data_IF_214288120335
#
_entry.id   IF_214288120335
#
_cell.length_a   1.000
_cell.length_b   1.000
_cell.length_c   1.000
_cell.angle_alpha   90.00
_cell.angle_beta   90.00
_cell.angle_gamma   90.00
#
_symmetry.space_group_name_H-M   'P 1'
#
loop_
_entity.id
_entity.type
_entity.pdbx_description
1 polymer ?
#
# COMPACT_ATOMS: atom_id res chain seq x y z
N UNK A 1 27.52 -59.97 -25.65
CA UNK A 1 26.63 -59.91 -24.33
C UNK A 1 27.99 -59.29 -23.25
N UNK A 2 27.58 -57.59 -23.05
CA UNK A 2 28.14 -56.74 -22.20
C UNK A 2 27.25 -55.32 -22.28
N UNK A 3 26.72 -55.66 -21.04
CA UNK A 3 25.49 -53.78 -21.13
C UNK A 3 26.12 -52.86 -21.49
N UNK A 4 25.03 -51.80 -21.96
CA UNK A 4 25.22 -50.52 -22.11
C UNK A 4 25.12 -50.32 -20.57
N UNK A 5 25.76 -48.85 -20.31
CA UNK A 5 25.47 -48.59 -18.87
C UNK A 5 25.75 -46.90 -19.11
N UNK A 6 24.55 -45.90 -19.70
CA UNK A 6 24.57 -44.75 -20.39
C UNK A 6 24.54 -44.01 -18.40
N UNK A 7 25.35 -43.30 -18.21
CA UNK A 7 25.26 -42.31 -17.36
C UNK A 7 24.65 -41.51 -17.54
N UNK A 8 23.31 -41.03 -17.50
CA UNK A 8 22.22 -39.52 -16.99
C UNK A 8 22.90 -39.11 -16.05
N UNK A 9 23.74 -38.02 -16.62
CA UNK A 9 24.32 -36.93 -14.76
C UNK A 9 22.24 -36.52 -15.40
N UNK A 10 21.75 -36.07 -14.14
CA UNK A 10 20.34 -35.54 -14.03
C UNK A 10 21.21 -34.17 -13.07
N UNK A 11 20.96 -32.95 -14.00
CA UNK A 11 21.50 -31.77 -13.05
C UNK A 11 20.12 -31.51 -11.92
N UNK A 12 20.21 -31.45 -11.37
CA UNK A 12 19.47 -31.15 -10.24
C UNK A 12 19.37 -29.71 -10.24
N UNK A 13 18.47 -28.96 -10.72
CA UNK A 13 18.64 -27.24 -10.48
C UNK A 13 18.31 -27.11 -9.06
N UNK A 14 19.15 -26.82 -8.20
CA UNK A 14 18.67 -26.20 -7.00
C UNK A 14 17.74 -25.02 -7.34
N UNK A 15 16.35 -24.96 -7.37
CA UNK A 15 15.84 -23.62 -6.84
C UNK A 15 15.93 -23.08 -5.22
N UNK A 16 16.88 -22.29 -5.21
CA UNK A 16 17.39 -21.51 -4.40
C UNK A 16 15.58 -20.71 -3.94
N UNK A 17 15.14 -21.17 -2.99
CA UNK A 17 13.75 -20.56 -2.61
C UNK A 17 15.05 -19.53 -1.69
N UNK A 18 14.96 -18.20 -2.40
CA UNK A 18 15.37 -17.06 -1.43
C UNK A 18 14.62 -16.67 0.14
N UNK A 19 14.19 -17.43 0.28
CA UNK A 19 14.19 -17.22 1.98
C UNK A 19 14.11 -16.36 2.06
N UNK A 20 13.73 -14.97 2.39
CA UNK A 20 14.07 -13.76 3.47
C UNK A 20 14.92 -14.61 4.72
N UNK A 21 15.82 -14.20 5.37
CA UNK A 21 16.39 -14.32 6.43
C UNK A 21 15.56 -14.30 6.82
N UNK A 22 15.08 -15.81 7.72
CA UNK A 22 14.23 -15.81 8.76
C UNK A 22 14.37 -14.97 10.32
N UNK A 23 14.17 -14.23 10.08
CA UNK A 23 14.23 -12.71 11.56
C UNK A 23 13.52 -13.84 12.44
N UNK A 24 14.21 -14.27 13.41
CA UNK A 24 13.54 -14.52 14.66
C UNK A 24 12.79 -13.73 15.12
N UNK A 25 11.48 -13.81 14.98
CA UNK A 25 10.61 -12.01 15.37
C UNK A 25 10.63 -12.61 16.80
N UNK A 26 10.52 -13.49 17.32
CA UNK A 26 10.34 -14.21 18.70
C UNK A 26 8.63 -14.47 19.11
N UNK A 27 7.72 -15.16 17.60
CA UNK A 27 6.76 -15.09 17.85
C UNK A 27 6.69 -16.29 16.60
N UNK A 28 5.23 -16.81 16.63
CA UNK A 28 4.70 -17.79 15.31
C UNK A 28 4.18 -16.46 14.24
N UNK A 29 4.80 -15.92 13.32
CA UNK A 29 4.40 -15.32 12.08
C UNK A 29 2.84 -15.54 11.56
N UNK A 30 3.22 -16.42 11.30
CA UNK A 30 1.87 -17.38 10.96
C UNK A 30 0.60 -17.33 11.45
N UNK A 31 0.81 -17.52 12.85
CA UNK A 31 -0.49 -17.65 14.09
C UNK A 31 -0.73 -16.06 13.76
N UNK A 32 0.56 -15.22 13.98
CA UNK A 32 0.10 -12.88 13.66
C UNK A 32 -0.92 -13.27 12.74
N UNK A 33 -0.29 -13.62 11.59
CA UNK A 33 -0.91 -12.98 10.16
C UNK A 33 -2.27 -14.10 10.42
N UNK A 34 -2.76 -15.00 10.79
CA UNK A 34 -4.16 -15.34 10.87
C UNK A 34 -5.05 -14.99 11.74
N UNK A 35 -4.44 -14.00 12.78
CA UNK A 35 -5.28 -13.62 14.02
C UNK A 35 -5.35 -12.08 13.37
N UNK A 36 -4.71 -11.43 12.32
CA UNK A 36 -4.65 -10.27 11.70
C UNK A 36 -5.83 -10.33 10.66
N UNK A 37 -5.70 -11.37 10.00
CA UNK A 37 -6.71 -11.49 8.87
C UNK A 37 -8.61 -11.71 9.43
N UNK A 38 -8.51 -12.56 10.33
CA UNK A 38 -9.47 -12.85 11.22
C UNK A 38 -10.32 -11.48 11.97
N UNK A 39 -9.36 -10.74 12.54
CA UNK A 39 -9.53 -8.97 13.26
C UNK A 39 -9.83 -8.11 12.34
N UNK A 40 -9.20 -7.73 11.07
CA UNK A 40 -9.66 -6.79 10.22
C UNK A 40 -10.91 -6.82 10.01
N UNK A 41 -11.60 -5.84 10.31
CA UNK A 41 -13.02 -5.25 9.96
C UNK A 41 -13.09 -4.11 9.28
N UNK A 42 -12.30 -3.34 9.62
CA UNK A 42 -12.52 -1.87 8.66
C UNK A 42 -11.82 -1.92 7.53
N UNK A 43 -11.94 -0.90 6.53
CA UNK A 43 -11.90 -0.53 5.23
C UNK A 43 -10.36 -0.32 5.23
N UNK A 44 -9.61 0.25 5.94
CA UNK A 44 -8.02 0.64 6.14
C UNK A 44 -7.57 -0.57 6.76
N UNK A 45 -7.95 -1.27 7.20
CA UNK A 45 -7.53 -2.52 8.16
C UNK A 45 -7.27 -3.56 7.25
N UNK A 46 -8.35 -4.03 5.87
CA UNK A 46 -8.12 -4.76 5.02
C UNK A 46 -7.03 -4.35 4.13
N UNK A 47 -6.82 -3.11 3.65
CA UNK A 47 -5.61 -2.73 3.08
C UNK A 47 -4.33 -2.85 3.74
N UNK A 48 -4.57 -2.55 4.91
CA UNK A 48 -3.34 -2.58 5.57
C UNK A 48 -2.86 -4.25 5.50
N UNK A 49 -3.76 -5.20 6.13
CA UNK A 49 -3.59 -6.75 6.24
C UNK A 49 -2.69 -7.30 4.91
N UNK A 50 -3.79 -6.91 3.67
CA UNK A 50 -3.09 -7.45 2.44
C UNK A 50 -1.94 -6.85 2.47
N UNK A 51 -1.33 -5.23 2.35
CA UNK A 51 0.13 -5.37 2.05
C UNK A 51 1.08 -5.97 3.24
N UNK A 52 0.27 -5.85 4.01
CA UNK A 52 1.61 -7.30 5.28
C UNK A 52 1.28 -8.43 4.79
N UNK A 53 0.37 -9.17 4.18
CA UNK A 53 0.32 -10.71 4.02
C UNK A 53 1.23 -10.31 2.51
N UNK A 54 1.39 -9.75 1.79
CA UNK A 54 2.21 -9.84 0.94
C UNK A 54 3.86 -9.50 0.88
N UNK A 55 4.18 -8.79 1.37
CA UNK A 55 5.69 -8.22 2.00
C UNK A 55 5.59 -9.69 3.15
N UNK A 56 5.36 -10.12 3.59
CA UNK A 56 5.30 -11.52 4.58
C UNK A 56 5.71 -12.72 3.32
N UNK A 57 4.69 -13.21 2.62
CA UNK A 57 4.71 -14.08 1.95
C UNK A 57 5.08 -14.36 0.08
N UNK A 58 5.13 -13.09 0.09
CA UNK A 58 5.43 -12.88 -1.60
C UNK A 58 6.20 -11.56 -1.62
N UNK A 59 7.37 -11.08 -0.63
CA UNK A 59 8.20 -10.19 -0.90
C UNK A 59 8.96 -9.42 -1.65
N UNK A 60 9.36 -10.58 -3.07
CA UNK A 60 9.41 -10.12 -4.36
C UNK A 60 8.32 -9.40 -4.95
N UNK A 61 7.03 -9.47 -4.73
CA UNK A 61 6.42 -8.19 -5.16
C UNK A 61 5.95 -7.01 -4.61
N UNK A 62 6.44 -6.78 -3.70
CA UNK A 62 6.24 -5.91 -2.97
C UNK A 62 7.41 -4.53 -3.63
N UNK A 63 7.47 -3.46 -2.75
CA UNK A 63 8.29 -2.22 -3.25
C UNK A 63 9.83 -2.22 -2.21
N UNK A 64 9.64 -3.26 -1.19
CA UNK A 64 10.82 -3.61 -1.07
C UNK A 64 11.84 -4.96 -1.40
N UNK A 65 10.76 -5.63 -2.54
CA UNK A 65 11.76 -6.61 -3.89
C UNK A 65 12.61 -6.13 -4.30
N UNK A 66 13.80 -6.89 -4.21
CA UNK A 66 15.46 -6.37 -5.26
C UNK A 66 15.04 -5.84 -6.52
N UNK A 67 13.54 -6.45 -7.43
CA UNK A 67 13.49 -5.53 -8.52
C UNK A 67 12.22 -5.35 -8.53
N UNK A 68 11.49 -4.70 -7.98
CA UNK A 68 10.17 -4.05 -7.58
C UNK A 68 9.22 -3.81 -8.87
N UNK A 69 10.08 -3.17 -9.98
CA UNK A 69 9.50 -2.63 -11.16
C UNK A 69 10.18 -3.05 -12.29
N UNK A 70 10.07 -4.46 -13.13
CA UNK A 70 10.60 -5.39 -13.48
C UNK A 70 10.65 -4.47 -15.01
N UNK A 71 11.41 -3.92 -15.54
CA UNK A 71 11.29 -3.17 -17.19
C UNK A 71 10.65 -1.72 -16.84
N UNK A 72 10.65 -1.38 -15.52
CA UNK A 72 9.35 0.16 -15.45
C UNK A 72 8.10 -0.69 -15.23
N UNK A 73 7.93 -1.45 -15.17
CA UNK A 73 6.57 -1.99 -14.81
C UNK A 73 5.96 -2.78 -13.40
N UNK A 74 4.86 -2.69 -13.49
CA UNK A 74 4.15 -2.97 -11.98
C UNK A 74 4.42 -5.04 -13.03
N UNK A 75 4.94 -5.69 -11.68
CA UNK A 75 5.04 -6.93 -11.37
C UNK A 75 3.72 -8.02 -12.11
N UNK A 76 3.49 -8.62 -12.60
CA UNK A 76 2.89 -9.75 -13.19
C UNK A 76 2.79 -11.15 -11.55
N UNK A 77 1.15 -10.78 -11.11
CA UNK A 77 1.11 -11.42 -9.62
C UNK A 77 0.02 -12.37 -9.94
N UNK A 78 -0.10 -13.61 -9.69
CA UNK A 78 -0.67 -15.00 -9.24
C UNK A 78 -2.18 -13.87 -8.41
N UNK A 79 -3.68 -14.21 -8.66
CA UNK A 79 -4.31 -13.25 -7.60
C UNK A 79 -4.95 -14.30 -6.64
N UNK A 80 -4.52 -15.70 -6.70
CA UNK A 80 -4.48 -16.85 -5.48
C UNK A 80 -3.33 -16.32 -4.57
N UNK A 81 -2.34 -15.52 -4.56
CA UNK A 81 -1.40 -15.62 -3.37
C UNK A 81 -2.00 -14.75 -2.20
N UNK A 82 -1.72 -15.17 -1.24
CA UNK A 82 -2.27 -15.21 0.04
C UNK A 82 -3.03 -13.72 0.03
N UNK A 83 -1.82 -12.65 -0.20
CA UNK A 83 -2.04 -11.61 -0.47
C UNK A 83 -3.45 -11.24 -0.82
N UNK A 84 -3.72 -11.53 -2.18
CA UNK A 84 -4.68 -11.13 -3.12
C UNK A 84 -5.49 -11.66 -3.04
N UNK A 85 -5.68 -12.99 -2.64
CA UNK A 85 -6.80 -13.95 -2.09
C UNK A 85 -7.87 -13.25 -1.13
N UNK A 86 -7.07 -13.07 -0.13
CA UNK A 86 -7.53 -12.23 1.22
C UNK A 86 -8.35 -10.39 0.84
N UNK A 87 -7.63 -10.15 -0.08
CA UNK A 87 -8.20 -9.02 -0.31
C UNK A 87 -9.55 -8.29 -1.41
N UNK A 88 -9.59 -9.54 -2.24
CA UNK A 88 -10.28 -9.60 -3.56
C UNK A 88 -11.75 -9.38 -3.36
N UNK A 89 -12.09 -9.94 -2.67
CA UNK A 89 -13.74 -9.85 -1.90
C UNK A 89 -13.87 -8.50 -0.90
N UNK A 90 -12.80 -7.41 -1.18
CA UNK A 90 -13.29 -6.17 -0.67
C UNK A 90 -13.23 -5.13 -1.34
N UNK A 91 -12.79 -5.39 -2.23
CA UNK A 91 -12.52 -4.35 -3.92
C UNK A 91 -13.92 -4.48 -4.23
N UNK A 92 -14.80 -3.32 -4.36
CA UNK A 92 -15.54 -3.08 -5.30
C UNK A 92 -14.88 -2.32 -6.89
N UNK A 93 -15.60 -2.96 -7.89
CA UNK A 93 -14.83 -3.07 -8.92
C UNK A 93 -16.07 -1.73 -9.35
N UNK A 94 -16.87 -1.46 -9.70
CA UNK A 94 -17.99 -0.67 -9.97
C UNK A 94 -18.20 0.65 -9.66
N UNK A 95 -18.10 1.04 -8.27
CA UNK A 95 -18.17 2.39 -7.66
C UNK A 95 -16.74 3.04 -7.98
N UNK A 96 -17.05 4.12 -7.31
CA UNK A 96 -15.89 5.36 -7.54
C UNK A 96 -14.73 4.80 -6.49
N UNK A 97 -14.60 4.49 -5.56
CA UNK A 97 -13.84 4.05 -4.51
C UNK A 97 -14.33 2.58 -4.28
N UNK A 98 -12.74 2.23 -4.38
CA UNK A 98 -12.42 0.45 -3.67
C UNK A 98 -13.19 -0.04 -3.05
N UNK A 99 -13.83 0.69 -1.91
CA UNK A 99 -14.82 0.35 -0.60
C UNK A 99 -15.39 1.24 -0.31
N UNK A 100 -16.42 0.99 0.73
CA UNK A 100 -17.20 2.23 1.60
C UNK A 100 -16.32 2.22 2.75
N UNK A 101 -16.25 3.42 3.49
CA UNK A 101 -15.10 3.78 4.24
C UNK A 101 -15.79 4.88 5.59
N UNK A 102 -17.15 4.93 5.57
CA UNK A 102 -17.59 5.99 6.52
C UNK A 102 -17.74 7.26 6.50
N UNK A 103 -16.94 7.80 5.27
CA UNK A 103 -16.76 9.68 5.25
C UNK A 103 -14.83 9.76 5.23
N UNK A 104 -14.03 8.13 5.34
CA UNK A 104 -12.78 8.67 5.00
C UNK A 104 -12.03 8.50 3.70
N UNK A 105 -11.60 9.18 2.99
CA UNK A 105 -11.37 9.45 1.69
C UNK A 105 -9.99 8.60 1.48
N UNK A 106 -8.90 8.59 2.51
CA UNK A 106 -8.14 7.92 2.59
C UNK A 106 -7.61 6.37 2.49
N UNK A 107 -8.95 5.79 3.51
CA UNK A 107 -9.04 4.38 4.08
C UNK A 107 -9.27 3.44 2.21
N UNK A 108 -9.78 3.78 1.96
CA UNK A 108 -10.71 2.77 0.90
C UNK A 108 -9.16 3.41 -0.02
N UNK A 109 -8.40 4.12 -0.46
CA UNK A 109 -7.30 3.98 -1.32
C UNK A 109 -6.11 2.61 -0.66
N UNK A 110 -6.16 2.48 0.71
CA UNK A 110 -5.46 1.39 1.07
C UNK A 110 -5.52 -0.09 0.31
N UNK A 111 -6.74 -0.20 -0.22
CA UNK A 111 -6.98 -1.49 -1.22
C UNK A 111 -5.75 -1.23 -2.32
N UNK A 112 -5.59 0.45 -2.79
CA UNK A 112 -4.91 0.30 -4.14
C UNK A 112 -3.64 -0.67 -5.00
N UNK A 113 -3.15 -0.92 -4.14
CA UNK A 113 -1.98 -1.21 -4.60
C UNK A 113 -2.41 -2.93 -4.59
N UNK A 114 -2.86 -3.47 -4.01
CA UNK A 114 -3.63 -4.82 -4.26
C UNK A 114 -4.68 -4.82 -5.87
N UNK A 115 -5.19 -3.99 -6.10
CA UNK A 115 -6.35 -3.86 -6.97
C UNK A 115 -4.95 -3.38 -8.03
N UNK A 116 -4.22 -2.75 -8.62
CA UNK A 116 -2.97 -2.55 -9.36
C UNK A 116 -3.36 -3.88 -9.80
N UNK A 117 -2.40 -4.48 -8.95
CA UNK A 117 -1.39 -5.56 -8.81
C UNK A 117 -2.69 -7.34 -9.01
N UNK A 118 -3.37 -7.36 -8.94
CA UNK A 118 -4.90 -7.69 -9.59
C UNK A 118 -5.11 -7.76 -10.47
N UNK A 119 -5.24 -6.27 -10.86
CA UNK A 119 -5.09 -5.56 -13.04
C UNK A 119 -4.53 -6.00 -13.62
N UNK A 120 -3.52 -6.45 -13.19
CA UNK A 120 -2.27 -7.32 -14.23
C UNK A 120 -2.72 -8.61 -14.64
N UNK A 121 -4.18 -9.10 -13.94
CA UNK A 121 -4.78 -10.27 -14.91
C UNK A 121 -6.20 -10.27 -14.86
N UNK A 122 -6.63 -9.25 -14.15
CA UNK A 122 -7.96 -8.82 -14.44
C UNK A 122 -8.15 -7.33 -14.67
N UNK A 123 -8.53 -6.36 -15.70
CA UNK A 123 -8.64 -5.50 -15.78
C UNK A 123 -9.75 -4.40 -15.08
N UNK A 124 -10.38 -5.10 -14.51
CA UNK A 124 -11.72 -4.29 -13.98
C UNK A 124 -11.14 -3.80 -12.75
N UNK A 125 -10.32 -4.44 -11.96
CA UNK A 125 -9.56 -3.78 -10.95
C UNK A 125 -8.43 -2.83 -11.07
N UNK A 126 -7.75 -3.14 -12.14
CA UNK A 126 -7.60 -1.59 -12.50
C UNK A 126 -7.94 -0.40 -12.74
N UNK A 127 -9.16 -0.75 -13.32
CA UNK A 127 -10.28 0.42 -13.80
C UNK A 127 -10.52 0.94 -12.25
N UNK A 128 -10.87 0.16 -11.50
CA UNK A 128 -11.56 0.43 -10.30
C UNK A 128 -10.28 1.16 -9.32
N UNK A 129 -8.86 1.23 -9.79
CA UNK A 129 -7.49 1.69 -9.15
C UNK A 129 -7.90 3.03 -9.59
N UNK A 130 -7.86 3.14 -11.30
CA UNK A 130 -8.19 4.00 -11.33
C UNK A 130 -9.24 5.17 -11.00
N UNK A 131 -10.11 4.83 -10.75
CA UNK A 131 -11.27 5.55 -10.23
C UNK A 131 -10.83 5.84 -8.89
N UNK A 132 -10.71 5.04 -7.93
CA UNK A 132 -9.88 5.43 -6.59
C UNK A 132 -8.63 6.71 -6.86
N UNK A 133 -8.30 6.92 -7.62
CA UNK A 133 -6.94 7.70 -7.74
C UNK A 133 -7.63 8.96 -8.02
N UNK A 134 -8.60 8.88 -9.35
CA UNK A 134 -9.83 9.65 -9.56
C UNK A 134 -9.88 10.78 -8.90
N UNK A 135 -10.62 9.57 -7.75
CA UNK A 135 -11.59 10.54 -6.60
C UNK A 135 -10.53 11.17 -5.76
N UNK A 136 -9.71 10.77 -5.27
CA UNK A 136 -8.64 11.38 -4.24
C UNK A 136 -8.03 12.79 -5.16
N UNK A 137 -7.36 12.57 -6.41
CA UNK A 137 -7.03 13.97 -7.03
C UNK A 137 -8.25 14.41 -7.62
N UNK A 138 -9.13 14.65 -7.17
CA UNK A 138 -10.37 15.82 -7.69
C UNK A 138 -11.51 15.77 -7.38
N UNK A 139 -12.00 15.14 -6.48
CA UNK A 139 -13.43 14.92 -5.62
C UNK A 139 -12.85 15.79 -4.39
N UNK A 140 -11.90 14.97 -3.33
CA UNK A 140 -11.51 14.74 -2.14
C UNK A 140 -11.23 16.36 -1.63
N UNK A 141 -11.53 17.13 -0.60
CA UNK A 141 -11.37 18.41 -0.09
C UNK A 141 -10.10 18.65 0.38
N UNK A 142 -9.48 19.86 -0.19
CA UNK A 142 -8.09 19.99 0.30
C UNK A 142 -7.82 21.55 1.39
N UNK A 143 -6.87 20.81 2.33
CA UNK A 143 -6.50 21.89 3.08
C UNK A 143 -5.95 22.85 2.72
N UNK A 144 -5.99 24.43 3.24
CA UNK A 144 -5.37 25.04 3.02
C UNK A 144 -4.44 25.63 2.25
N UNK A 145 -3.29 24.48 2.58
CA UNK A 145 -2.56 24.17 1.76
C UNK A 145 -2.24 23.75 0.70
N UNK A 146 -3.29 23.11 -0.22
CA UNK A 146 -3.86 22.20 -1.00
C UNK A 146 -3.28 20.69 -0.82
N UNK A 147 -2.82 19.99 0.70
CA UNK A 147 -3.28 18.59 1.14
C UNK A 147 -4.02 18.23 0.78
N UNK A 148 -4.57 16.79 0.20
CA UNK A 148 -5.44 16.12 -0.27
C UNK A 148 -6.54 15.28 1.56
N UNK A 149 -6.93 15.90 1.85
CA UNK A 149 -7.95 15.92 3.13
C UNK A 149 -8.17 14.18 2.80
N UNK A 150 -7.99 13.53 4.40
CA UNK A 150 -8.35 12.43 5.03
C UNK A 150 -10.26 11.98 4.95
N UNK A 151 -11.10 13.23 5.08
CA UNK A 151 -12.36 13.25 5.39
C UNK A 151 -12.69 13.58 3.48
N UNK A 152 -14.05 13.04 3.54
CA UNK A 152 -14.55 13.50 2.21
C UNK A 152 -15.79 14.54 2.00
N UNK A 153 -15.90 15.00 3.72
CA UNK A 153 -16.99 16.42 3.56
C UNK A 153 -15.99 17.34 3.89
N UNK A 154 -14.90 17.39 4.56
CA UNK A 154 -14.27 18.57 4.95
C UNK A 154 -12.75 18.22 4.93
N UNK A 155 -12.31 19.50 4.27
CA UNK A 155 -10.65 19.26 4.31
C UNK A 155 -10.03 19.37 6.23
N UNK A 156 -9.73 18.11 6.18
CA UNK A 156 -9.24 17.18 7.78
C UNK A 156 -7.89 16.70 7.37
N UNK A 157 -6.55 16.80 7.76
CA UNK A 157 -5.25 15.93 7.65
C UNK A 157 -5.35 14.72 9.02
N UNK A 158 -5.00 13.75 8.53
CA UNK A 158 -4.59 12.38 9.57
C UNK A 158 -3.36 11.94 8.89
N UNK A 159 -2.46 12.02 10.00
CA UNK A 159 -1.72 11.49 9.92
C UNK A 159 -0.97 9.88 9.27
N UNK A 160 -2.46 9.12 9.60
CA UNK A 160 -2.80 7.92 8.72
C UNK A 160 -3.05 7.88 7.04
N UNK A 161 -3.42 8.75 6.67
CA UNK A 161 -3.23 9.39 5.14
C UNK A 161 -2.25 9.15 4.48
N UNK A 162 -0.55 9.02 5.39
CA UNK A 162 0.22 8.73 4.94
C UNK A 162 0.64 7.96 3.91
N UNK A 163 0.06 6.51 4.83
CA UNK A 163 0.01 5.07 4.13
C UNK A 163 -0.90 4.66 3.54
N UNK A 164 -2.39 5.59 3.86
CA UNK A 164 -3.30 5.20 3.06
C UNK A 164 -3.40 5.62 1.41
N UNK A 165 -2.87 6.79 1.19
CA UNK A 165 -3.15 6.91 0.16
C UNK A 165 -2.10 7.65 -0.73
N UNK A 166 -0.96 7.47 -0.33
CA UNK A 166 0.51 8.13 -1.09
C UNK A 166 0.88 7.02 -1.28
N UNK A 167 1.45 5.98 -0.56
CA UNK A 167 1.66 4.85 -1.40
C UNK A 167 0.88 4.04 -2.72
N UNK A 168 -0.44 4.23 -2.50
CA UNK A 168 -1.04 4.03 -3.70
C UNK A 168 -1.18 4.56 -5.39
N UNK A 169 -0.74 5.86 -4.62
CA UNK A 169 -0.99 7.20 -5.61
C UNK A 169 0.84 6.71 -6.48
N UNK A 170 1.84 6.60 -5.69
CA UNK A 170 2.95 6.30 -5.94
C UNK A 170 2.92 5.10 -6.79
N UNK A 171 2.76 4.01 -6.46
CA UNK A 171 1.95 2.46 -6.99
C UNK A 171 1.41 2.96 -8.48
N UNK A 172 0.40 3.64 -8.12
CA UNK A 172 -0.33 4.43 -9.85
C UNK A 172 0.58 4.67 -10.65
N UNK A 173 1.35 5.52 -10.43
CA UNK A 173 2.03 6.57 -11.30
C UNK A 173 2.93 5.53 -11.76
N UNK A 174 3.52 4.62 -10.85
CA UNK A 174 4.10 3.11 -12.03
C UNK A 174 3.19 2.65 -13.15
N UNK A 175 2.46 2.10 -12.50
CA UNK A 175 1.42 1.37 -13.66
C UNK A 175 1.14 2.06 -14.59
N UNK A 176 0.76 3.47 -14.82
CA UNK A 176 0.56 4.15 -15.51
C UNK A 176 1.64 4.98 -16.70
N UNK A 177 2.99 4.94 -15.76
CA UNK A 177 4.34 5.48 -16.45
C UNK A 177 4.24 7.10 -16.71
N UNK A 178 3.57 7.34 -15.65
CA UNK A 178 2.88 8.90 -14.98
C UNK A 178 3.86 9.53 -14.10
N UNK A 179 4.71 10.24 -14.41
CA UNK A 179 5.74 11.39 -13.69
C UNK A 179 4.98 12.17 -12.75
N UNK A 180 4.07 12.92 -13.65
CA UNK A 180 3.28 13.85 -13.01
C UNK A 180 2.62 13.52 -11.53
N UNK A 181 2.39 12.43 -11.65
CA UNK A 181 1.49 11.89 -10.87
C UNK A 181 2.37 11.51 -9.56
N UNK A 182 3.66 10.87 -10.07
CA UNK A 182 4.67 10.53 -9.01
C UNK A 182 4.85 11.65 -8.57
N UNK A 183 5.29 13.28 -8.88
CA UNK A 183 5.75 14.16 -8.36
C UNK A 183 4.61 14.95 -7.75
N UNK A 184 3.43 14.64 -8.27
CA UNK A 184 1.81 15.06 -7.11
C UNK A 184 1.98 14.23 -5.68
N UNK A 185 2.54 12.95 -5.96
CA UNK A 185 1.93 12.50 -4.68
C UNK A 185 3.32 12.80 -3.68
N UNK A 186 4.42 13.26 -4.26
CA UNK A 186 6.02 13.35 -3.55
C UNK A 186 5.27 14.86 -2.83
N UNK A 187 4.90 15.94 -3.68
CA UNK A 187 4.18 16.99 -3.23
C UNK A 187 3.34 16.79 -2.03
N UNK A 188 2.47 16.34 -2.08
CA UNK A 188 1.71 15.89 -0.93
C UNK A 188 2.41 15.39 -0.19
N UNK A 189 3.15 14.41 0.00
CA UNK A 189 4.06 13.92 1.03
C UNK A 189 4.04 15.63 1.69
N UNK A 190 5.14 16.15 1.15
CA UNK A 190 5.68 17.44 1.90
C UNK A 190 4.48 18.06 2.49
N UNK A 191 3.28 18.25 1.74
CA UNK A 191 1.95 19.32 2.05
C UNK A 191 1.37 18.67 3.71
N UNK A 192 1.14 17.79 3.66
CA UNK A 192 0.64 16.75 5.14
C UNK A 192 1.96 16.96 6.32
N UNK A 193 3.14 16.48 5.59
CA UNK A 193 4.37 16.81 6.65
C UNK A 193 4.56 18.72 7.07
N UNK A 194 4.20 19.47 6.21
CA UNK A 194 4.30 20.79 6.63
C UNK A 194 3.19 21.85 7.62
N UNK A 195 2.25 20.82 7.58
CA UNK A 195 0.89 21.05 8.64
C UNK A 195 1.06 20.14 9.96
N UNK A 196 1.21 19.03 9.84
CA UNK A 196 1.35 17.71 10.60
C UNK A 196 2.85 17.75 11.76
N UNK A 197 3.39 18.11 10.80
CA UNK A 197 4.74 17.95 11.50
C UNK A 197 5.03 18.99 12.72
N UNK A 198 5.33 18.59 13.93
CA UNK A 198 5.89 19.98 15.14
C UNK A 198 6.62 20.58 14.55
N UNK A 199 7.67 21.85 15.19
CA UNK A 199 8.89 22.41 15.24
C UNK A 199 9.66 22.04 16.28
N UNK A 200 9.48 21.27 17.20
CA UNK A 200 9.82 20.90 18.27
C UNK A 200 10.39 19.26 18.25
N UNK A 201 9.95 18.29 17.66
CA UNK A 201 10.49 16.95 17.34
C UNK A 201 10.51 16.72 16.19
N UNK A 202 10.79 15.54 15.55
CA UNK A 202 10.46 15.11 14.43
C UNK A 202 9.17 14.54 14.06
N UNK A 203 8.41 14.32 15.19
CA UNK A 203 7.11 14.12 15.52
C UNK A 203 5.93 14.76 14.59
N UNK A 204 4.53 13.71 14.38
CA UNK A 204 3.29 14.49 13.76
C UNK A 204 2.32 14.13 14.76
N UNK A 205 1.67 15.74 14.54
CA UNK A 205 0.22 15.40 15.17
C UNK A 205 -0.54 14.49 14.90
N UNK A 206 -1.33 14.16 15.44
CA UNK A 206 -2.96 13.14 14.66
C UNK A 206 -3.81 13.67 14.03
N UNK A 207 -4.27 14.75 13.95
CA UNK A 207 -5.24 14.95 13.44
C UNK A 207 -5.60 16.57 12.95
N UNK A 208 -5.21 17.22 11.95
CA UNK A 208 -5.74 18.86 11.94
C UNK A 208 -6.59 19.01 11.24
N UNK A 209 -7.72 19.88 11.21
CA UNK A 209 -8.65 19.98 10.36
C UNK A 209 -9.30 21.82 10.35
N UNK A 210 -10.52 21.93 10.03
CA UNK A 210 -11.08 23.54 9.67
C UNK A 210 -11.90 23.64 11.17
N UNK A 211 -12.14 21.98 11.05
CA UNK A 211 -13.31 22.18 12.35
C UNK A 211 -12.77 22.03 14.20
N UNK A 212 -12.28 23.02 14.57
CA UNK A 212 -11.83 22.93 16.11
C UNK A 212 -11.95 21.74 17.36
N UNK A 213 -12.80 20.92 16.75
CA UNK A 213 -13.38 19.81 17.53
C UNK A 213 -13.20 18.46 17.12
N UNK A 214 -12.43 18.42 16.00
CA UNK A 214 -12.34 17.12 15.32
C UNK A 214 -10.62 16.97 16.00
N UNK A 215 -10.37 17.98 15.69
CA UNK A 215 -8.32 17.89 16.12
C UNK A 215 -7.80 17.08 17.06
N UNK A 216 -7.38 16.28 17.13
CA UNK A 216 -6.10 15.61 17.95
C UNK A 216 -4.63 16.58 17.31
N UNK A 217 -4.40 17.15 18.46
CA UNK A 217 -2.98 17.10 18.13
C UNK A 217 -2.49 16.24 18.66
N UNK A 218 -2.24 15.24 19.57
CA UNK A 218 -1.52 14.24 20.20
C UNK A 218 -0.67 13.92 19.32
N UNK A 219 0.69 13.38 19.68
CA UNK A 219 1.71 12.85 19.51
C UNK A 219 1.97 11.45 19.51
N UNK A 220 0.79 10.50 18.82
CA UNK A 220 0.79 9.20 19.09
C UNK A 220 1.16 8.32 18.48
N UNK A 221 1.92 7.25 18.88
CA UNK A 221 2.86 6.46 18.14
C UNK A 221 2.40 5.57 17.07
N UNK A 222 1.38 5.52 17.12
CA UNK A 222 0.86 5.03 15.71
C UNK A 222 0.28 5.97 14.83
N UNK A 223 -0.04 6.76 14.91
CA UNK A 223 0.44 7.97 14.05
C UNK A 223 1.63 8.43 13.22
N UNK A 224 2.33 8.50 13.90
CA UNK A 224 4.21 8.86 13.53
C UNK A 224 4.11 7.07 12.79
N UNK A 225 4.14 6.21 13.18
CA UNK A 225 4.42 4.97 12.54
C UNK A 225 3.51 4.96 11.23
N UNK A 226 2.42 5.15 10.87
CA UNK A 226 1.55 5.43 9.68
C UNK A 226 2.23 6.57 8.69
N UNK A 227 2.86 7.58 9.42
CA UNK A 227 3.75 8.58 8.46
C UNK A 227 5.18 8.14 8.34
N UNK A 228 5.69 7.51 9.10
CA UNK A 228 7.08 6.73 8.36
C UNK A 228 6.99 5.56 7.63
N UNK A 229 5.82 4.90 8.01
CA UNK A 229 5.66 3.46 6.91
C UNK A 229 4.97 4.24 5.42
N UNK A 230 3.99 5.40 5.57
CA UNK A 230 3.49 5.66 3.78
C UNK A 230 5.07 6.44 3.25
N UNK A 231 5.62 7.39 4.06
CA UNK A 231 6.93 7.72 3.45
C UNK A 231 7.75 6.63 3.25
N UNK A 232 8.38 5.32 3.52
CA UNK A 232 8.87 4.61 3.13
C UNK A 232 8.87 4.51 1.79
N UNK A 233 7.19 3.64 2.00
CA UNK A 233 6.17 3.27 0.56
C UNK A 233 6.89 3.73 -0.51
N UNK A 234 6.30 5.20 -0.61
CA UNK A 234 6.21 6.25 -1.72
C UNK A 234 7.62 6.36 -2.12
N UNK A 235 9.16 6.38 -0.63
CA UNK A 235 10.43 6.34 -1.24
C UNK A 235 11.13 5.34 -2.02
N UNK A 236 10.59 4.12 -1.78
CA UNK A 236 11.27 3.16 -2.31
C UNK A 236 10.68 2.70 -3.89
N UNK A 237 9.30 3.22 -3.96
CA UNK A 237 8.26 2.97 -5.13
C UNK A 237 9.27 4.19 -6.12
N UNK A 238 9.88 5.47 -5.74
CA UNK A 238 9.63 6.35 -6.74
C UNK A 238 11.72 5.96 -7.17
N UNK A 239 12.33 5.49 -6.07
CA UNK A 239 13.65 4.63 -6.48
C UNK A 239 13.42 3.03 -7.19
N UNK A 240 12.86 2.08 -7.34
CA UNK A 240 12.65 1.11 -8.00
C UNK A 240 12.34 1.51 -9.50
#
# INVERSE_FOLDING_TARGET
MVSKHAVTSLLLALVANASSADVDAGYDVTKVANVMRDKAGQSWEWGTAAQALLELYDNELSIYGSNPFPGGKIPKADPKITALAYIKPHINTTADTLVGANGAAGDPASLGVSAILLGTSDKTYSDAADRQANHLLKDVPRYSNGAISHRESHAELWADNMSMSFPFLAYQAVAKNDTSLMATTVKQCGLQRDVLKINKYLNWRHIIGDDPNSKDEGLWSTGNGWAGYGMVRVLHTLQG
#
